data_IF_103885236410
#
_entry.id   IF_103885236410
#
_cell.length_a   1.000
_cell.length_b   1.000
_cell.length_c   1.000
_cell.angle_alpha   90.00
_cell.angle_beta   90.00
_cell.angle_gamma   90.00
#
_symmetry.space_group_name_H-M   'P 1'
#
loop_
_entity.id
_entity.type
_entity.pdbx_description
1 polymer ?
#
# COMPACT_ATOMS: atom_id res chain seq x y z
N UNK A 1 -10.18 10.99 -24.62
CA UNK A 1 -10.20 10.31 -23.53
C UNK A 1 -11.49 9.80 -23.57
N UNK A 2 -11.40 8.15 -23.02
CA UNK A 2 -12.94 7.50 -23.05
C UNK A 2 -13.09 7.58 -21.38
N UNK A 3 -14.43 8.25 -20.91
CA UNK A 3 -14.11 7.98 -19.58
C UNK A 3 -15.10 6.62 -19.12
N UNK A 4 -14.69 5.85 -18.11
CA UNK A 4 -15.21 4.21 -18.19
C UNK A 4 -15.55 4.70 -17.23
N UNK A 5 -16.90 4.35 -16.15
CA UNK A 5 -17.88 3.87 -14.78
C UNK A 5 -16.74 4.00 -13.71
N UNK A 6 -16.48 4.12 -12.86
CA UNK A 6 -15.38 4.18 -11.38
C UNK A 6 -16.08 4.54 -10.40
N UNK A 7 -15.60 4.15 -9.47
CA UNK A 7 -16.21 4.37 -7.74
C UNK A 7 -14.85 4.79 -7.11
N UNK A 8 -15.37 5.92 -6.17
CA UNK A 8 -14.44 6.44 -5.38
C UNK A 8 -14.61 5.80 -3.78
N UNK A 9 -15.01 5.20 -3.54
CA UNK A 9 -15.49 4.77 -1.86
C UNK A 9 -15.12 3.62 -1.92
N UNK A 10 -14.95 2.56 -1.36
CA UNK A 10 -14.32 1.73 -0.64
C UNK A 10 -15.78 0.80 -0.48
N UNK A 11 -16.93 1.40 0.28
CA UNK A 11 -18.11 1.27 0.83
C UNK A 11 -19.16 0.88 -0.45
N UNK A 12 -18.91 1.56 -1.26
CA UNK A 12 -19.50 1.80 -3.29
C UNK A 12 -19.07 0.68 -4.07
N UNK A 13 -17.54 0.43 -4.13
CA UNK A 13 -16.92 -0.59 -4.59
C UNK A 13 -17.05 -1.72 -4.72
N UNK A 14 -17.60 -2.32 -2.93
CA UNK A 14 -18.38 -3.73 -2.57
C UNK A 14 -20.05 -3.90 -2.94
N UNK A 15 -20.07 -2.90 -3.49
CA UNK A 15 -22.12 -3.10 -3.49
C UNK A 15 -22.53 -3.92 -4.90
N UNK A 16 -23.28 -4.40 -5.03
CA UNK A 16 -23.35 -5.17 -5.81
C UNK A 16 -23.55 -4.13 -7.36
N UNK A 17 -23.73 -4.67 -8.39
CA UNK A 17 -23.39 -3.60 -9.77
C UNK A 17 -22.30 -2.57 -9.72
N UNK A 18 -21.17 -2.95 -9.00
CA UNK A 18 -20.45 -2.10 -8.94
C UNK A 18 -19.33 -2.10 -10.27
N UNK A 19 -18.87 -1.08 -10.37
CA UNK A 19 -17.79 -1.22 -11.67
C UNK A 19 -16.84 -2.40 -11.31
N UNK A 20 -15.66 -3.52 -11.92
CA UNK A 20 -15.21 -4.30 -11.51
C UNK A 20 -13.48 -4.17 -11.56
N UNK A 21 -12.84 -3.87 -10.80
CA UNK A 21 -11.49 -3.63 -11.26
C UNK A 21 -10.77 -4.78 -11.89
N UNK A 22 -10.80 -5.84 -10.82
CA UNK A 22 -9.77 -7.28 -11.44
C UNK A 22 -11.09 -8.04 -11.61
N UNK A 23 -11.57 -8.66 -12.61
CA UNK A 23 -12.13 -9.98 -13.14
C UNK A 23 -12.01 -11.29 -11.92
N UNK A 24 -10.80 -11.55 -11.30
CA UNK A 24 -10.81 -12.65 -10.31
C UNK A 24 -11.00 -11.72 -8.75
N UNK A 25 -11.51 -10.74 -8.55
CA UNK A 25 -11.69 -9.92 -7.56
C UNK A 25 -13.28 -10.03 -7.33
N UNK A 26 -14.09 -10.79 -6.83
CA UNK A 26 -14.98 -10.48 -7.24
C UNK A 26 -15.60 -9.39 -5.53
N UNK A 27 -16.74 -8.29 -6.11
CA UNK A 27 -16.76 -7.47 -5.47
C UNK A 27 -16.12 -6.38 -5.45
N UNK A 28 -14.61 -6.45 -5.55
CA UNK A 28 -13.95 -5.73 -5.59
C UNK A 28 -13.31 -5.71 -4.05
N UNK A 29 -13.58 -6.64 -3.17
CA UNK A 29 -13.04 -7.38 -1.95
C UNK A 29 -12.03 -8.25 -2.15
N UNK A 30 -10.58 -7.61 -2.20
CA UNK A 30 -9.38 -8.49 -2.27
C UNK A 30 -9.09 -8.95 -0.95
N UNK A 31 -9.81 -8.36 0.14
CA UNK A 31 -9.41 -8.99 1.75
C UNK A 31 -10.31 -9.22 2.52
N UNK A 32 -11.28 -10.10 3.19
CA UNK A 32 -12.60 -9.82 4.45
C UNK A 32 -11.83 -10.88 5.54
N UNK A 33 -11.65 -10.03 6.34
CA UNK A 33 -11.06 -10.24 7.60
C UNK A 33 -11.88 -9.72 8.82
N UNK A 34 -12.03 -11.34 10.09
CA UNK A 34 -12.79 -10.73 11.23
C UNK A 34 -12.09 -10.86 12.26
N UNK A 35 -11.60 -10.49 13.44
CA UNK A 35 -11.24 -10.37 14.41
C UNK A 35 -11.69 -10.75 15.46
N UNK A 36 -11.35 -11.23 17.10
CA UNK A 36 -12.15 -11.02 17.86
C UNK A 36 -12.79 -11.98 18.36
N UNK A 37 -14.07 -11.89 19.07
CA UNK A 37 -15.00 -12.72 19.77
C UNK A 37 -16.61 -12.22 19.24
N UNK A 38 -17.53 -11.82 18.58
CA UNK A 38 -18.24 -11.93 18.15
C UNK A 38 -19.52 -11.89 19.00
N UNK A 39 -19.74 -13.54 19.81
CA UNK A 39 -20.98 -13.67 20.64
C UNK A 39 -20.71 -12.84 21.81
N UNK A 40 -19.36 -12.60 22.32
CA UNK A 40 -18.95 -11.77 23.49
C UNK A 40 -19.25 -10.36 23.53
N UNK A 41 -19.08 -10.05 21.81
CA UNK A 41 -19.50 -8.36 21.97
C UNK A 41 -20.69 -8.06 21.76
N UNK A 42 -21.30 -9.07 21.08
CA UNK A 42 -22.69 -9.03 20.97
C UNK A 42 -23.52 -9.09 22.53
N UNK A 43 -22.91 -9.69 23.09
CA UNK A 43 -23.77 -10.04 24.32
C UNK A 43 -23.71 -8.82 25.57
N UNK A 44 -21.98 -8.17 25.51
CA UNK A 44 -21.89 -6.79 25.68
C UNK A 44 -22.72 -5.55 25.42
N UNK A 45 -23.22 -5.43 24.14
CA UNK A 45 -23.53 -4.73 23.83
C UNK A 45 -25.14 -4.50 23.81
N UNK A 46 -26.16 -5.82 24.08
CA UNK A 46 -27.18 -6.25 24.69
C UNK A 46 -27.26 -5.72 26.05
N UNK A 47 -26.27 -5.42 26.75
CA UNK A 47 -26.61 -5.56 28.41
C UNK A 47 -25.70 -3.85 28.74
N UNK A 48 -25.39 -3.39 27.34
CA UNK A 48 -24.71 -1.98 27.70
C UNK A 48 -25.78 -0.77 28.46
N UNK A 49 -25.73 -0.22 29.04
CA UNK A 49 -26.14 1.27 29.55
C UNK A 49 -26.02 2.50 28.45
N UNK A 50 -24.85 2.37 27.62
CA UNK A 50 -24.51 3.25 26.73
C UNK A 50 -23.63 3.38 25.56
N UNK A 51 -24.13 3.36 24.66
CA UNK A 51 -23.46 2.56 23.31
C UNK A 51 -22.77 4.29 22.40
N UNK A 52 -21.47 4.27 22.94
CA UNK A 52 -21.05 5.65 21.94
C UNK A 52 -21.00 5.18 20.54
N UNK A 53 -21.02 5.64 19.48
CA UNK A 53 -20.67 5.71 18.00
C UNK A 53 -19.96 6.73 17.75
N UNK A 54 -19.40 6.08 16.27
CA UNK A 54 -18.50 7.52 15.58
C UNK A 54 -18.48 6.94 14.15
N UNK A 55 -18.40 7.47 13.22
CA UNK A 55 -18.56 7.50 11.97
C UNK A 55 -17.33 7.98 11.35
N UNK A 56 -16.24 7.92 10.87
CA UNK A 56 -15.04 8.14 10.27
C UNK A 56 -14.52 8.04 9.12
N UNK A 57 -13.93 8.89 8.14
CA UNK A 57 -13.32 9.27 6.98
C UNK A 57 -12.36 9.71 7.21
N UNK A 58 -11.52 8.68 6.77
CA UNK A 58 -9.95 8.87 6.86
C UNK A 58 -9.69 9.27 5.57
N UNK A 59 -9.55 10.27 4.94
CA UNK A 59 -9.35 10.70 3.12
C UNK A 59 -8.30 10.33 2.87
N UNK A 60 -8.54 9.60 1.59
CA UNK A 60 -7.09 9.55 0.87
C UNK A 60 -6.14 10.69 0.63
N UNK A 61 -4.75 10.39 0.65
CA UNK A 61 -3.34 10.98 0.66
C UNK A 61 -2.58 10.51 -0.19
N UNK A 62 -1.90 11.50 -1.06
CA UNK A 62 -0.91 11.42 -1.94
C UNK A 62 0.64 11.68 -0.86
N UNK A 63 1.58 11.17 -0.90
CA UNK A 63 2.98 11.44 0.20
C UNK A 63 3.92 12.61 -0.14
N UNK A 64 3.77 13.03 -0.95
CA UNK A 64 4.74 13.98 -1.48
C UNK A 64 5.78 13.98 -0.76
N UNK A 65 6.99 13.23 -0.79
CA UNK A 65 8.18 13.09 0.10
C UNK A 65 9.05 14.12 -0.82
N UNK A 66 9.70 15.36 0.21
CA UNK A 66 10.88 16.46 -0.58
C UNK A 66 11.28 16.08 -1.44
N UNK A 67 11.89 14.52 -0.96
CA UNK A 67 12.95 13.87 -2.18
C UNK A 67 11.78 12.88 -3.14
N UNK A 68 11.93 13.50 -4.41
CA UNK A 68 10.64 12.46 -5.36
C UNK A 68 11.78 10.64 -5.53
N UNK A 69 11.22 9.75 -6.11
CA UNK A 69 11.76 8.91 -6.32
C UNK A 69 13.09 8.95 -7.67
N UNK A 70 13.71 8.57 -6.94
CA UNK A 70 14.99 8.23 -7.80
C UNK A 70 15.74 6.72 -7.89
N UNK A 71 16.58 6.55 -9.12
CA UNK A 71 17.12 5.11 -9.36
C UNK A 71 18.09 5.33 -10.14
N UNK A 72 19.10 4.58 -9.12
CA UNK A 72 20.37 4.48 -10.54
C UNK A 72 21.00 2.77 -11.03
N UNK A 73 20.04 1.71 -11.47
CA UNK A 73 20.65 1.08 -11.83
C UNK A 73 21.59 0.51 -12.79
N UNK A 74 22.17 -0.67 -12.30
CA UNK A 74 23.56 -1.03 -13.14
C UNK A 74 23.76 -2.94 -13.11
N UNK A 75 23.90 -3.31 -14.45
CA UNK A 75 24.23 -4.55 -14.36
C UNK A 75 25.51 -4.91 -14.63
N UNK A 76 25.84 -5.86 -13.70
CA UNK A 76 27.45 -6.64 -13.82
C UNK A 76 27.39 -7.99 -15.13
N UNK A 77 27.81 -7.75 -16.13
CA UNK A 77 27.43 -8.88 -16.91
C UNK A 77 28.87 -10.66 -16.34
N UNK A 78 29.85 -10.26 -16.04
CA UNK A 78 31.02 -11.18 -15.69
C UNK A 78 29.82 -11.66 -14.30
N UNK A 79 29.18 -11.20 -13.30
CA UNK A 79 28.84 -11.90 -12.39
C UNK A 79 27.27 -12.39 -12.28
N UNK A 80 26.92 -11.69 -13.21
CA UNK A 80 25.18 -11.71 -14.11
C UNK A 80 24.67 -11.47 -12.21
N UNK A 81 24.77 -10.06 -11.69
CA UNK A 81 24.49 -9.22 -10.70
C UNK A 81 23.93 -7.95 -10.82
N UNK A 82 22.73 -7.59 -10.29
CA UNK A 82 22.16 -6.27 -10.83
C UNK A 82 22.92 -5.60 -9.65
N UNK A 83 22.94 -4.08 -9.07
CA UNK A 83 22.98 -3.51 -8.30
C UNK A 83 22.15 -2.20 -8.43
N UNK A 84 21.20 -1.61 -7.35
CA UNK A 84 20.45 -0.83 -8.05
C UNK A 84 20.74 0.28 -6.36
N UNK A 85 20.76 1.27 -6.83
CA UNK A 85 20.86 2.56 -5.66
C UNK A 85 19.81 3.32 -5.76
N UNK A 86 18.94 3.52 -4.78
CA UNK A 86 17.80 4.39 -4.55
C UNK A 86 17.51 4.54 -3.07
N UNK A 87 16.52 5.58 -3.11
CA UNK A 87 16.04 6.07 -1.66
C UNK A 87 14.91 4.89 -1.16
N UNK A 88 15.02 4.43 -0.26
CA UNK A 88 13.98 3.19 0.04
C UNK A 88 13.87 2.92 1.72
N UNK A 89 12.95 2.51 2.16
CA UNK A 89 12.26 1.87 3.73
C UNK A 89 12.90 0.74 4.09
N UNK A 90 14.05 0.05 3.81
CA UNK A 90 14.79 -0.82 3.88
C UNK A 90 15.17 -1.81 2.25
N UNK A 91 17.05 -2.09 2.28
CA UNK A 91 17.23 -2.56 1.21
C UNK A 91 17.42 -3.76 1.32
N UNK A 92 16.68 -4.59 2.32
CA UNK A 92 16.63 -6.20 2.46
C UNK A 92 15.28 -6.84 1.86
N UNK A 93 14.07 -5.69 2.43
CA UNK A 93 13.09 -5.94 1.78
C UNK A 93 13.15 -6.00 0.10
N UNK A 94 13.81 -4.52 -0.07
CA UNK A 94 13.31 -3.98 -1.38
C UNK A 94 14.72 -5.22 -2.42
N UNK A 95 15.28 -5.66 -1.93
CA UNK A 95 16.47 -6.86 -2.60
C UNK A 95 14.87 -8.09 -2.82
N UNK A 96 14.66 -8.05 -1.61
CA UNK A 96 14.14 -9.41 -1.83
C UNK A 96 12.96 -9.55 -2.79
N UNK A 97 11.81 -8.28 -2.87
CA UNK A 97 11.02 -7.85 -3.88
C UNK A 97 11.38 -7.58 -5.12
N UNK A 98 12.68 -7.48 -5.23
CA UNK A 98 13.17 -7.47 -6.48
C UNK A 98 13.27 -8.47 -7.49
N UNK A 99 14.33 -9.81 -6.28
CA UNK A 99 14.67 -11.01 -6.83
C UNK A 99 13.73 -11.89 -7.18
N UNK A 100 12.68 -11.53 -6.38
CA UNK A 100 11.32 -11.99 -6.69
C UNK A 100 10.81 -11.69 -8.25
N UNK A 101 10.48 -10.61 -8.57
CA UNK A 101 9.81 -10.08 -9.78
C UNK A 101 10.89 -10.49 -10.20
N UNK A 102 12.38 -10.45 -10.60
CA UNK A 102 13.04 -10.80 -11.69
C UNK A 102 12.99 -12.16 -12.18
N UNK A 103 12.81 -13.08 -10.84
CA UNK A 103 12.45 -14.45 -10.78
C UNK A 103 14.14 -14.77 -10.77
N UNK A 104 14.78 -14.13 -10.05
CA UNK A 104 16.13 -14.35 -9.92
C UNK A 104 16.60 -14.34 -8.30
N UNK A 105 18.25 -15.51 -7.77
CA UNK A 105 18.54 -15.41 -6.06
C UNK A 105 18.89 -14.07 -6.31
N UNK A 106 18.75 -13.92 -4.62
CA UNK A 106 18.65 -12.56 -3.70
C UNK A 106 20.13 -12.45 -3.91
N UNK A 107 21.39 -13.07 -3.80
CA UNK A 107 22.87 -12.73 -4.01
C UNK A 107 23.20 -12.37 -5.61
N UNK A 108 21.89 -12.42 -6.22
CA UNK A 108 22.17 -11.91 -7.52
C UNK A 108 21.60 -10.25 -7.59
N UNK A 109 21.39 -9.69 -6.58
CA UNK A 109 20.11 -8.44 -6.65
C UNK A 109 21.81 -7.98 -5.27
N UNK A 110 21.51 -6.48 -5.51
CA UNK A 110 22.12 -5.87 -4.47
C UNK A 110 21.02 -4.74 -4.26
N UNK A 111 20.76 -3.76 -3.41
CA UNK A 111 20.20 -2.44 -3.13
C UNK A 111 21.20 -1.77 -2.51
N UNK A 112 21.39 -0.35 -2.59
CA UNK A 112 22.01 0.53 -2.02
C UNK A 112 20.90 1.87 -1.45
N UNK A 113 21.05 2.45 -0.45
CA UNK A 113 20.35 3.24 0.43
C UNK A 113 21.26 4.23 0.45
N UNK A 114 21.69 5.41 0.64
CA UNK A 114 21.81 6.46 1.76
C UNK A 114 20.89 7.15 2.62
N UNK A 115 21.24 8.79 2.17
CA UNK A 115 20.52 9.74 3.20
C UNK A 115 19.14 9.37 2.04
N UNK A 116 17.80 9.47 3.21
CA UNK A 116 16.61 9.30 2.55
C UNK A 116 15.94 10.97 2.58
N UNK A 117 15.13 11.54 1.90
CA UNK A 117 14.37 12.65 1.79
C UNK A 117 13.17 12.60 1.99
N UNK A 118 12.76 11.73 2.58
CA UNK A 118 11.47 11.35 2.88
C UNK A 118 10.77 10.28 2.23
N UNK A 119 9.88 9.43 2.86
CA UNK A 119 9.45 7.98 2.50
C UNK A 119 7.81 7.88 3.07
N UNK A 120 7.62 7.99 4.57
CA UNK A 120 6.41 7.91 5.07
C UNK A 120 5.57 6.76 4.23
N UNK A 121 6.29 5.55 3.89
CA UNK A 121 5.82 4.47 3.64
C UNK A 121 5.44 4.12 2.16
N UNK A 122 5.95 5.49 1.17
CA UNK A 122 5.68 5.12 -0.27
C UNK A 122 6.81 4.37 -0.92
N UNK A 123 8.25 4.38 -0.38
CA UNK A 123 9.14 4.21 -0.73
C UNK A 123 9.48 2.54 -0.40
N UNK A 124 8.91 2.10 0.43
CA UNK A 124 8.83 0.73 0.74
C UNK A 124 8.74 -0.47 -0.20
N UNK A 125 8.22 -0.24 -1.82
CA UNK A 125 7.36 -1.00 -2.51
C UNK A 125 8.48 -0.70 -3.51
N UNK A 126 8.33 -2.00 -4.31
CA UNK A 126 8.91 -1.85 -5.91
C UNK A 126 8.05 -1.01 -6.96
N UNK A 127 8.49 -0.26 -7.92
CA UNK A 127 7.87 0.01 -8.63
C UNK A 127 8.04 -0.22 -10.05
N UNK A 128 7.12 -0.31 -10.81
CA UNK A 128 7.53 -0.55 -12.20
C UNK A 128 8.93 0.19 -13.06
N UNK A 129 9.00 1.35 -12.76
CA UNK A 129 10.15 2.38 -13.12
C UNK A 129 11.59 1.54 -12.89
N UNK A 130 11.62 0.66 -11.09
CA UNK A 130 12.97 0.36 -10.95
C UNK A 130 13.24 -0.87 -11.97
N UNK A 131 11.85 -2.12 -11.84
CA UNK A 131 12.22 -3.18 -13.10
C UNK A 131 12.61 -2.78 -14.33
N UNK A 132 12.16 -1.65 -14.93
CA UNK A 132 12.31 -0.76 -16.36
C UNK A 132 13.51 -0.23 -16.46
N UNK A 133 14.36 0.32 -15.43
CA UNK A 133 15.63 0.45 -15.16
C UNK A 133 16.75 -0.83 -15.39
N UNK A 134 16.30 -1.25 -14.52
CA UNK A 134 17.26 -3.00 -14.44
C UNK A 134 17.27 -3.51 -15.77
N UNK A 135 16.23 -4.00 -16.29
CA UNK A 135 15.77 -4.22 -17.60
C UNK A 135 16.67 -3.80 -18.72
N UNK A 136 16.58 -2.18 -18.38
CA UNK A 136 17.71 -1.39 -19.70
C UNK A 136 19.00 -1.33 -19.21
N UNK A 137 19.05 -1.37 -17.85
CA UNK A 137 20.96 -1.35 -17.38
C UNK A 137 21.52 -2.82 -18.12
N UNK A 138 20.90 -3.95 -18.20
CA UNK A 138 20.85 -5.45 -18.69
C UNK A 138 21.21 -5.29 -20.34
N UNK A 139 20.11 -4.58 -20.75
CA UNK A 139 20.16 -4.50 -22.14
C UNK A 139 21.50 -3.95 -22.95
N UNK A 140 21.55 -2.54 -22.07
CA UNK A 140 22.70 -1.77 -22.67
C UNK A 140 24.17 -1.92 -21.87
N UNK A 141 23.94 -3.22 -21.24
CA UNK A 141 25.47 -3.25 -20.59
C UNK A 141 26.14 -1.61 -20.05
N UNK A 142 25.33 -1.12 -19.64
CA UNK A 142 25.65 0.17 -18.73
C UNK A 142 24.74 0.96 -17.07
N UNK A 143 24.94 1.73 -16.71
CA UNK A 143 24.28 2.35 -15.81
C UNK A 143 23.10 3.41 -16.22
N UNK A 144 22.08 2.98 -15.83
CA UNK A 144 20.56 3.88 -16.20
C UNK A 144 20.09 4.51 -15.03
N UNK A 145 20.21 5.69 -14.91
CA UNK A 145 19.69 6.77 -13.84
C UNK A 145 18.02 7.48 -14.32
N UNK A 146 17.33 7.28 -13.36
CA UNK A 146 16.20 8.08 -13.54
C UNK A 146 15.97 8.89 -12.34
N UNK A 147 15.22 9.78 -12.23
CA UNK A 147 14.64 11.13 -11.32
C UNK A 147 13.15 10.84 -11.57
N UNK A 148 12.48 11.12 -11.04
CA UNK A 148 10.72 11.39 -11.39
C UNK A 148 10.62 12.82 -10.93
N UNK A 149 9.70 13.19 -12.08
CA UNK A 149 9.04 14.72 -12.16
C UNK A 149 8.11 14.78 -10.74
N UNK A 150 8.21 15.68 -10.14
CA UNK A 150 6.97 16.15 -8.91
C UNK A 150 5.77 15.99 -10.06
N UNK A 151 5.26 16.54 -10.55
CA UNK A 151 4.13 16.51 -11.41
C UNK A 151 3.69 14.71 -11.14
N UNK A 152 4.69 14.00 -11.75
CA UNK A 152 4.28 12.69 -11.90
C UNK A 152 4.02 12.22 -10.77
N UNK A 153 4.74 12.48 -9.67
CA UNK A 153 5.09 11.39 -8.66
C UNK A 153 3.19 11.76 -7.85
N UNK A 154 2.84 13.14 -8.17
CA UNK A 154 1.10 12.94 -7.58
C UNK A 154 0.48 12.00 -8.47
N UNK A 155 0.41 11.70 -9.66
CA UNK A 155 -0.07 10.37 -10.23
C UNK A 155 0.24 9.27 -10.08
N UNK A 156 1.53 8.50 -9.81
CA UNK A 156 1.92 7.40 -9.94
C UNK A 156 2.51 6.60 -8.63
N UNK A 157 2.93 7.88 -7.37
CA UNK A 157 3.31 7.36 -6.43
C UNK A 157 2.11 6.62 -5.71
N UNK A 158 2.43 5.91 -4.92
CA UNK A 158 1.17 5.06 -3.99
C UNK A 158 0.72 5.42 -2.53
N UNK A 159 -0.64 5.84 -2.94
CA UNK A 159 -1.08 6.56 -1.62
C UNK A 159 -1.58 6.10 -0.31
N UNK A 160 -2.38 7.18 0.43
CA UNK A 160 -2.37 5.76 1.60
C UNK A 160 -3.30 6.48 2.20
N UNK A 161 -4.29 6.40 3.68
CA UNK A 161 -4.81 6.06 4.28
C UNK A 161 -6.32 5.25 3.09
N UNK A 162 -7.45 6.49 2.75
CA UNK A 162 -8.69 6.12 2.23
C UNK A 162 -9.31 5.23 3.05
N UNK A 163 -9.80 5.43 4.41
CA UNK A 163 -10.58 4.08 5.28
C UNK A 163 -11.71 5.06 5.69
N UNK A 164 -12.88 3.61 5.51
CA UNK A 164 -14.19 4.59 5.86
C UNK A 164 -14.60 3.54 7.52
N UNK A 165 -14.52 4.09 8.77
CA UNK A 165 -14.70 3.38 9.81
C UNK A 165 -15.33 3.93 10.42
N UNK A 166 -16.80 2.41 11.05
CA UNK A 166 -18.00 2.88 12.00
C UNK A 166 -16.97 2.64 13.09
N UNK A 167 -17.00 2.91 14.55
CA UNK A 167 -16.73 2.65 15.67
C UNK A 167 -17.95 2.53 16.61
N UNK A 168 -17.62 1.44 16.95
CA UNK A 168 -18.81 1.54 18.57
C UNK A 168 -18.41 1.33 20.02
N UNK A 169 -18.51 1.69 20.91
CA UNK A 169 -17.98 1.52 22.37
C UNK A 169 -19.17 1.02 22.69
N UNK A 170 -19.50 0.15 23.95
CA UNK A 170 -20.38 -0.30 24.70
C UNK A 170 -20.05 -0.44 26.33
N UNK A 171 -20.69 0.48 27.12
CA UNK A 171 -20.20 0.87 28.23
C UNK A 171 -21.36 0.30 29.52
N UNK A 172 -21.03 0.52 30.45
CA UNK A 172 -21.97 0.07 31.73
C UNK A 172 -22.33 1.52 32.05
N UNK A 173 -23.28 1.32 33.44
CA UNK A 173 -23.61 2.47 34.24
C UNK A 173 -22.43 3.42 34.88
N UNK A 174 -21.16 2.77 34.99
CA UNK A 174 -20.39 3.50 35.55
C UNK A 174 -19.30 4.06 34.68
N UNK A 175 -19.69 3.93 33.35
CA UNK A 175 -18.04 4.29 32.25
C UNK A 175 -17.46 3.39 32.03
N UNK A 176 -17.19 2.51 32.72
CA UNK A 176 -16.38 1.19 31.95
C UNK A 176 -16.88 0.55 31.19
N UNK A 177 -15.41 0.29 29.93
CA UNK A 177 -15.78 -0.42 28.40
C UNK A 177 -15.40 -1.55 28.80
N UNK A 178 -17.07 -1.89 28.02
CA UNK A 178 -17.56 -3.71 27.87
C UNK A 178 -17.22 -4.20 26.83
N UNK A 179 -17.07 -3.48 25.78
CA UNK A 179 -16.84 -4.24 24.50
C UNK A 179 -16.56 -2.85 23.26
N UNK A 180 -15.67 -2.98 22.17
CA UNK A 180 -15.63 -2.56 21.47
C UNK A 180 -15.78 -3.42 20.32
N UNK A 181 -16.55 -2.81 18.84
CA UNK A 181 -16.69 -2.75 17.27
C UNK A 181 -16.50 -1.96 16.37
N UNK A 182 -15.67 -2.53 15.49
CA UNK A 182 -15.53 -1.59 14.58
C UNK A 182 -15.49 -2.58 13.18
N UNK A 183 -16.29 -1.53 12.36
CA UNK A 183 -15.65 -1.85 10.65
C UNK A 183 -15.26 -1.12 10.29
N UNK A 184 -14.34 -1.85 8.92
CA UNK A 184 -13.48 -0.87 8.44
C UNK A 184 -13.70 -1.48 6.61
N UNK A 185 -13.91 -0.18 6.13
CA UNK A 185 -13.74 -0.59 5.10
C UNK A 185 -12.28 0.52 4.11
N UNK A 186 -11.30 -0.31 3.59
CA UNK A 186 -9.92 -0.09 3.43
C UNK A 186 -9.71 0.02 1.74
N UNK A 187 -9.47 1.39 1.15
CA UNK A 187 -9.07 0.98 -0.09
C UNK A 187 -7.50 0.42 -0.38
N UNK A 188 -7.10 -0.40 -1.12
CA UNK A 188 -6.12 -0.96 -1.45
C UNK A 188 -5.20 -0.50 -2.51
#
# INVERSE_FOLDING_TARGET
IDILPATTLATEAAKPGAPILFDNVARNVALDFQFGDPDTVDKAFQTAHHISRVDIRNNRIVVASMEPRSALAHYNNETDCFTMRLGCQGTFGMRNQLAGILNMEREKVRVLTENVGGSFGMKSFVYPEYICLLHAAKKLSRPVKWTEERSSSFLSDQQGRDHEVKGELALNKEGDFLAVRLFLHSNL
#
